data_IF_010116567457
#
_entry.id   IF_010116567457
#
_cell.length_a   1.000
_cell.length_b   1.000
_cell.length_c   1.000
_cell.angle_alpha   90.00
_cell.angle_beta   90.00
_cell.angle_gamma   90.00
#
_symmetry.space_group_name_H-M   'P 1'
#
loop_
_entity.id
_entity.type
_entity.pdbx_description
1 polymer ?
#
# COMPACT_ATOMS: atom_id res chain seq x y z
N UNK A 1 15.14 9.46 -12.63
CA UNK A 1 13.76 9.55 -13.44
C UNK A 1 12.84 11.09 -12.60
N UNK A 2 12.81 11.36 -11.30
CA UNK A 2 12.44 12.36 -10.82
C UNK A 2 13.17 13.87 -11.03
N UNK A 3 14.45 13.74 -10.83
CA UNK A 3 15.03 14.78 -11.27
C UNK A 3 14.71 15.56 -13.08
N UNK A 4 14.67 13.91 -14.18
CA UNK A 4 13.96 14.35 -15.23
C UNK A 4 12.70 14.84 -15.21
N UNK A 5 11.56 14.03 -14.46
CA UNK A 5 10.47 14.30 -14.51
C UNK A 5 10.43 16.34 -14.00
N UNK A 6 10.96 16.88 -13.24
CA UNK A 6 11.21 17.81 -12.60
C UNK A 6 11.52 19.16 -13.71
N UNK A 7 12.56 18.78 -14.11
CA UNK A 7 13.29 19.45 -15.42
C UNK A 7 12.06 19.29 -16.77
N UNK A 8 11.53 18.24 -17.26
CA UNK A 8 10.80 18.36 -18.14
C UNK A 8 9.02 18.90 -18.06
N UNK A 9 9.01 19.00 -16.68
CA UNK A 9 7.47 19.57 -16.17
C UNK A 9 7.90 21.21 -16.04
N UNK A 10 8.83 21.53 -15.98
CA UNK A 10 9.13 23.19 -15.77
C UNK A 10 9.54 23.57 -17.82
N UNK A 11 10.06 22.95 -18.72
CA UNK A 11 10.45 23.13 -20.29
C UNK A 11 8.96 22.66 -20.65
N UNK A 12 8.61 21.40 -20.40
CA UNK A 12 7.45 21.12 -21.59
C UNK A 12 6.12 20.99 -21.13
N UNK A 13 4.94 21.50 -20.90
CA UNK A 13 3.37 21.17 -20.56
C UNK A 13 2.65 19.63 -21.03
N UNK A 14 2.95 18.59 -20.23
CA UNK A 14 2.42 17.05 -20.68
C UNK A 14 2.70 16.26 -20.90
N UNK A 15 4.19 16.33 -20.38
CA UNK A 15 5.32 15.25 -20.90
C UNK A 15 4.94 14.03 -19.82
N UNK A 16 5.02 13.21 -20.33
CA UNK A 16 4.90 11.61 -20.04
C UNK A 16 6.03 11.34 -18.87
N UNK A 17 5.55 11.18 -17.23
CA UNK A 17 6.29 10.47 -15.69
C UNK A 17 7.30 9.89 -16.45
N UNK A 18 6.88 8.82 -17.44
CA UNK A 18 8.14 7.86 -17.87
C UNK A 18 7.16 6.33 -17.97
N UNK A 19 7.69 5.44 -18.88
CA UNK A 19 7.37 3.90 -18.92
C UNK A 19 7.55 3.73 -17.61
N UNK A 20 6.63 2.71 -17.36
CA UNK A 20 6.02 1.70 -16.23
C UNK A 20 6.04 0.30 -16.49
N UNK A 21 6.73 0.05 -16.14
CA UNK A 21 6.73 -2.05 -16.82
C UNK A 21 5.73 -2.25 -15.22
N UNK A 22 5.18 -3.25 -16.43
CA UNK A 22 3.90 -4.87 -15.45
C UNK A 22 4.52 -5.85 -15.40
N UNK A 23 4.78 -6.37 -13.92
CA UNK A 23 5.90 -7.15 -13.74
C UNK A 23 5.07 -8.35 -13.26
N UNK A 24 5.01 -9.69 -12.80
CA UNK A 24 4.28 -10.17 -12.16
C UNK A 24 5.35 -11.31 -11.10
N UNK A 25 5.35 -11.07 -10.26
CA UNK A 25 6.25 -12.19 -9.00
C UNK A 25 6.78 -13.06 -10.16
N UNK A 26 7.91 -13.49 -10.19
CA UNK A 26 8.96 -14.68 -10.39
C UNK A 26 9.96 -15.05 -10.47
N UNK A 27 10.93 -15.69 -10.19
CA UNK A 27 12.07 -15.76 -10.12
C UNK A 27 12.90 -15.09 -8.82
N UNK A 28 13.38 -13.97 -9.15
CA UNK A 28 14.26 -13.41 -7.59
C UNK A 28 13.40 -12.19 -7.54
N UNK A 29 12.07 -11.67 -8.21
CA UNK A 29 11.85 -10.61 -8.16
C UNK A 29 10.07 -11.07 -7.48
N UNK A 30 9.76 -9.65 -6.83
CA UNK A 30 8.60 -9.97 -6.05
C UNK A 30 7.56 -9.45 -7.15
N UNK A 31 8.05 -8.56 -8.34
CA UNK A 31 6.95 -8.08 -9.63
C UNK A 31 6.58 -6.48 -8.57
N UNK A 32 5.72 -6.09 -9.82
CA UNK A 32 5.99 -4.21 -9.64
C UNK A 32 4.48 -4.81 -8.45
N UNK A 33 4.75 -3.88 -7.39
CA UNK A 33 3.68 -4.39 -6.15
C UNK A 33 2.50 -3.27 -5.92
N UNK A 34 1.66 -3.04 -5.45
CA UNK A 34 0.81 -1.55 -5.13
C UNK A 34 1.25 -0.60 -4.74
N UNK A 35 2.21 -0.66 -3.64
CA UNK A 35 3.59 0.43 -3.05
C UNK A 35 3.72 1.11 -4.55
N UNK A 36 4.35 0.18 -4.90
CA UNK A 36 5.28 0.78 -6.13
C UNK A 36 4.85 1.62 -7.41
N UNK A 37 3.45 1.17 -7.30
CA UNK A 37 2.48 2.28 -8.17
C UNK A 37 1.89 3.26 -7.16
N UNK A 38 1.83 3.21 -6.17
CA UNK A 38 1.53 4.29 -5.49
C UNK A 38 2.96 5.58 -5.12
N UNK A 39 3.37 5.02 -5.37
CA UNK A 39 5.00 5.87 -5.15
C UNK A 39 4.93 6.54 -6.88
N UNK A 40 4.92 5.58 -7.65
CA UNK A 40 5.01 6.61 -9.40
C UNK A 40 3.53 7.50 -9.77
N UNK A 41 2.80 7.14 -9.35
CA UNK A 41 1.23 7.81 -9.45
C UNK A 41 1.15 9.21 -8.54
N UNK A 42 1.51 9.12 -7.46
CA UNK A 42 1.52 9.90 -6.68
C UNK A 42 2.76 11.24 -6.91
N UNK A 43 4.00 10.57 -7.29
CA UNK A 43 5.15 11.84 -7.95
C UNK A 43 4.58 12.03 -9.47
N UNK A 44 3.87 11.51 -10.04
CA UNK A 44 3.26 12.14 -11.48
C UNK A 44 1.88 12.90 -11.38
N UNK A 45 1.43 12.55 -10.44
CA UNK A 45 0.08 13.66 -10.07
C UNK A 45 0.69 14.90 -9.50
N UNK A 46 2.10 14.96 -8.62
CA UNK A 46 2.88 16.53 -8.26
C UNK A 46 3.25 17.02 -9.23
N UNK A 47 3.32 16.68 -10.83
CA UNK A 47 3.96 17.11 -11.39
C UNK A 47 2.80 17.39 -12.93
N UNK A 48 1.55 16.69 -12.28
CA UNK A 48 0.54 16.90 -13.44
C UNK A 48 1.07 16.21 -14.78
N UNK A 49 1.63 15.11 -14.77
CA UNK A 49 2.80 14.32 -15.79
C UNK A 49 1.50 12.93 -15.84
N UNK A 50 1.14 12.62 -17.26
CA UNK A 50 0.84 11.04 -17.73
C UNK A 50 1.99 10.11 -16.91
N UNK A 51 0.94 8.74 -17.03
CA UNK A 51 2.10 7.25 -16.72
C UNK A 51 1.54 6.77 -17.70
N UNK A 52 3.12 6.44 -18.23
CA UNK A 52 2.67 5.22 -19.48
C UNK A 52 2.78 3.94 -18.80
N UNK A 53 1.79 2.32 -19.06
CA UNK A 53 1.97 1.51 -18.37
C UNK A 53 2.56 0.42 -19.87
N UNK A 54 3.44 -0.09 -19.44
CA UNK A 54 4.50 -1.13 -19.83
C UNK A 54 3.71 -2.43 -19.80
N UNK A 55 3.23 -3.54 -20.77
CA UNK A 55 2.89 -4.49 -20.11
C UNK A 55 2.22 -5.47 -21.27
N UNK A 56 2.32 -6.64 -20.61
CA UNK A 56 1.60 -8.12 -21.40
C UNK A 56 0.09 -8.43 -20.70
N UNK A 57 -0.94 -8.71 -21.63
CA UNK A 57 -1.56 -9.98 -21.00
C UNK A 57 -1.70 -10.41 -20.18
N UNK A 58 -0.59 -11.51 -20.15
CA UNK A 58 0.02 -12.52 -19.36
C UNK A 58 0.59 -12.33 -18.25
N UNK A 59 1.26 -10.86 -17.83
CA UNK A 59 1.66 -10.57 -16.98
C UNK A 59 0.37 -10.05 -15.92
N UNK A 60 -0.25 -9.52 -16.54
CA UNK A 60 -1.44 -8.89 -15.71
C UNK A 60 -2.45 -10.12 -15.35
N UNK A 61 -2.68 -11.18 -15.74
CA UNK A 61 -3.58 -12.44 -15.54
C UNK A 61 -2.67 -12.91 -14.13
N UNK A 62 -1.23 -13.27 -14.30
CA UNK A 62 -0.13 -13.62 -13.60
C UNK A 62 -0.35 -13.15 -12.16
N UNK A 63 -0.23 -12.11 -12.22
CA UNK A 63 0.00 -11.35 -11.17
C UNK A 63 -0.54 -11.57 -10.08
N UNK A 64 -0.93 -12.14 -8.83
CA UNK A 64 -2.08 -12.43 -7.49
C UNK A 64 -2.51 -11.11 -7.11
N UNK A 65 -1.37 -9.48 -7.41
CA UNK A 65 -2.28 -8.31 -6.87
C UNK A 65 -2.94 -7.40 -8.11
N UNK A 66 -2.86 -7.90 -9.28
CA UNK A 66 -3.20 -7.01 -10.38
C UNK A 66 -4.54 -6.23 -10.24
N UNK A 67 -5.23 -6.90 -9.35
CA UNK A 67 -6.73 -5.85 -8.84
C UNK A 67 -6.16 -4.57 -8.17
N UNK A 68 -5.26 -5.17 -7.16
CA UNK A 68 -5.02 -4.04 -5.80
C UNK A 68 -4.01 -3.23 -6.65
N UNK A 69 -3.54 -3.06 -7.89
CA UNK A 69 -2.23 -2.35 -8.43
C UNK A 69 -3.36 -1.55 -9.81
N UNK A 70 -4.28 -2.01 -10.17
CA UNK A 70 -5.02 -0.93 -11.42
C UNK A 70 -5.55 -0.74 -10.47
N UNK A 71 -6.01 -0.82 -9.26
CA UNK A 71 -7.29 0.08 -8.01
C UNK A 71 -6.36 1.00 -8.21
N UNK A 72 -5.28 1.34 -7.57
CA UNK A 72 -4.29 2.15 -6.85
C UNK A 72 -3.69 2.98 -8.23
N UNK A 73 -3.29 2.47 -9.59
CA UNK A 73 -3.21 3.46 -10.39
C UNK A 73 -5.10 4.12 -10.70
N UNK A 74 -5.74 3.73 -10.77
CA UNK A 74 -7.18 4.24 -11.24
C UNK A 74 -7.32 5.34 -10.08
N UNK A 75 -7.13 5.34 -8.63
CA UNK A 75 -7.17 6.23 -7.75
C UNK A 75 -6.92 7.28 -8.28
N UNK A 76 -5.25 6.98 -8.31
CA UNK A 76 -4.69 8.20 -8.24
C UNK A 76 -4.67 9.05 -9.52
N UNK A 77 -5.08 8.52 -10.85
CA UNK A 77 -5.64 8.92 -12.04
C UNK A 77 -6.89 9.90 -11.86
N UNK A 78 -8.00 9.34 -11.20
CA UNK A 78 -9.35 9.71 -10.73
C UNK A 78 -8.95 11.10 -10.07
N UNK A 79 -7.89 11.14 -8.97
CA UNK A 79 -7.27 12.49 -8.51
C UNK A 79 -7.39 13.19 -9.21
N UNK A 80 -6.35 12.73 -10.16
CA UNK A 80 -5.74 14.10 -10.85
C UNK A 80 -6.34 14.41 -11.76
N UNK A 81 -7.46 13.88 -12.05
CA UNK A 81 -8.24 14.22 -13.28
C UNK A 81 -9.16 15.11 -12.62
N UNK A 82 -9.69 14.99 -10.92
CA UNK A 82 -10.61 15.95 -10.62
C UNK A 82 -10.17 17.23 -10.17
N UNK A 83 -8.61 17.30 -9.97
CA UNK A 83 -7.91 18.14 -9.53
C UNK A 83 -7.67 17.92 -8.22
N UNK A 84 -7.79 17.04 -7.57
CA UNK A 84 -8.27 16.90 -5.93
C UNK A 84 -7.53 17.44 -4.93
N UNK A 85 -6.25 18.25 -5.72
CA UNK A 85 -5.21 18.94 -4.82
C UNK A 85 -4.62 19.65 -5.09
N UNK A 86 -4.48 21.19 -4.26
CA UNK A 86 -4.33 22.30 -4.37
C UNK A 86 -2.56 22.34 -4.36
N UNK A 87 -1.81 23.41 -5.54
CA UNK A 87 -0.79 23.59 -5.50
C UNK A 87 0.08 22.82 -4.35
N UNK A 88 0.12 23.82 -3.09
CA UNK A 88 0.82 23.49 -1.99
C UNK A 88 0.99 22.09 -1.67
N UNK A 89 -0.63 21.18 -1.70
CA UNK A 89 -0.59 19.94 -1.72
C UNK A 89 0.47 18.93 -2.37
N UNK A 90 0.29 19.39 -3.75
CA UNK A 90 1.15 18.33 -4.94
C UNK A 90 2.77 19.11 -4.63
N UNK A 91 3.20 20.25 -4.01
CA UNK A 91 4.39 20.34 -3.65
C UNK A 91 4.97 19.59 -2.95
N UNK A 92 4.37 19.28 -1.83
CA UNK A 92 4.60 17.92 -1.04
C UNK A 92 4.57 17.02 -1.47
N UNK A 93 3.85 16.65 -2.38
CA UNK A 93 3.76 14.91 -3.31
C UNK A 93 5.32 15.00 -4.11
N UNK A 94 6.10 16.00 -4.29
CA UNK A 94 7.05 15.92 -4.99
C UNK A 94 8.30 15.74 -3.97
N UNK A 95 8.72 15.56 -2.86
CA UNK A 95 9.62 15.01 -2.12
C UNK A 95 9.76 13.90 -2.27
N UNK A 96 10.96 13.18 -2.56
CA UNK A 96 10.94 11.99 -3.07
C UNK A 96 11.47 10.87 -1.69
N UNK A 97 11.48 11.77 -0.79
CA UNK A 97 11.87 11.02 0.38
C UNK A 97 10.89 10.49 1.69
N UNK A 98 8.99 11.41 1.05
CA UNK A 98 8.02 11.11 1.37
C UNK A 98 7.43 10.51 0.46
N UNK A 99 6.43 8.97 0.96
CA UNK A 99 5.56 8.32 0.98
C UNK A 99 4.10 8.61 1.12
N UNK A 100 3.35 8.67 0.11
CA UNK A 100 1.65 9.10 0.97
C UNK A 100 0.55 7.80 0.18
N UNK A 101 0.03 7.84 1.26
CA UNK A 101 -1.46 6.89 0.74
C UNK A 101 -2.49 7.64 -0.07
N UNK A 102 -3.28 7.05 -1.06
CA UNK A 102 -4.56 7.68 -1.38
C UNK A 102 -5.65 6.90 -0.85
N UNK A 103 -6.96 7.11 -0.24
CA UNK A 103 -7.75 6.55 -0.33
C UNK A 103 -9.17 7.12 -0.65
N UNK A 104 -10.11 7.39 -0.65
CA UNK A 104 -11.13 7.41 -1.00
C UNK A 104 -12.70 7.07 0.13
N UNK A 105 -13.14 8.22 0.48
CA UNK A 105 -14.04 7.97 1.86
C UNK A 105 -15.53 7.43 1.04
N UNK A 106 -16.39 7.28 1.57
CA UNK A 106 -17.86 7.09 1.49
C UNK A 106 -18.70 8.10 0.27
N UNK A 107 -18.27 9.28 0.74
CA UNK A 107 -18.53 10.04 -0.42
C UNK A 107 -17.70 10.77 -1.38
N UNK A 108 -16.85 9.78 -2.11
CA UNK A 108 -15.91 9.99 -2.84
C UNK A 108 -14.88 11.56 -2.73
N UNK A 109 -14.55 11.50 -1.55
CA UNK A 109 -13.64 12.51 -1.36
C UNK A 109 -12.50 11.65 -1.04
N UNK A 110 -11.00 12.14 -1.95
CA UNK A 110 -9.78 11.84 -1.60
C UNK A 110 -9.19 11.92 -0.40
N UNK A 111 -8.74 11.48 0.30
CA UNK A 111 -7.80 11.18 1.74
C UNK A 111 -6.60 10.93 1.26
N UNK A 112 -5.38 12.24 1.67
CA UNK A 112 -4.01 11.97 1.68
C UNK A 112 -3.21 11.52 2.92
N UNK A 113 -2.53 10.39 2.77
CA UNK A 113 -1.87 10.03 4.50
C UNK A 113 -0.51 10.22 4.28
N UNK A 114 0.19 10.34 4.92
CA UNK A 114 1.78 9.99 4.55
C UNK A 114 2.06 8.73 5.37
N UNK A 115 2.86 8.14 4.85
CA UNK A 115 3.21 7.14 5.31
C UNK A 115 4.68 6.95 5.63
N UNK A 116 5.03 5.46 6.10
CA UNK A 116 6.24 4.55 6.27
C UNK A 116 5.89 3.92 6.36
N UNK A 117 7.08 2.94 5.26
CA UNK A 117 7.59 1.51 4.97
C UNK A 117 7.24 0.63 6.49
N UNK A 118 7.08 -0.45 6.99
CA UNK A 118 7.39 -1.36 7.90
C UNK A 118 8.21 -1.77 7.20
N UNK A 119 9.52 -2.72 7.63
CA UNK A 119 10.06 -3.43 7.07
C UNK A 119 9.84 -4.75 7.90
N UNK A 120 8.75 -5.79 7.32
CA UNK A 120 8.91 -6.97 7.84
C UNK A 120 9.92 -7.96 7.13
N UNK A 121 10.80 -8.75 7.71
CA UNK A 121 11.72 -9.91 7.43
C UNK A 121 11.30 -10.27 6.10
N UNK A 122 12.33 -10.15 4.72
CA UNK A 122 11.90 -10.52 3.54
C UNK A 122 11.68 -11.73 3.25
N UNK A 123 11.82 -12.70 3.98
CA UNK A 123 11.12 -14.05 3.78
C UNK A 123 9.43 -14.38 4.07
N UNK A 124 8.82 -12.85 4.75
CA UNK A 124 7.73 -12.92 5.10
C UNK A 124 7.07 -13.33 3.98
N UNK A 125 6.99 -12.44 2.71
CA UNK A 125 5.99 -12.19 1.62
C UNK A 125 5.27 -11.13 2.24
N UNK A 126 5.25 -10.29 3.51
CA UNK A 126 4.42 -9.35 3.51
C UNK A 126 4.79 -8.16 3.20
N UNK A 127 4.13 -7.09 2.47
CA UNK A 127 4.35 -5.73 2.66
C UNK A 127 3.23 -5.06 3.82
N UNK A 128 4.20 -3.68 4.35
CA UNK A 128 3.33 -2.84 5.45
C UNK A 128 3.86 -1.90 5.26
N UNK A 129 2.69 -0.66 5.58
CA UNK A 129 3.26 0.58 5.73
C UNK A 129 2.24 1.13 6.97
N UNK A 130 2.53 1.98 7.77
CA UNK A 130 2.63 2.70 9.23
C UNK A 130 2.10 3.89 8.69
N UNK A 131 0.53 4.42 8.68
CA UNK A 131 0.62 5.71 9.03
C UNK A 131 -1.09 5.98 9.90
N UNK A 132 -1.04 7.39 10.06
CA UNK A 132 -2.47 7.59 11.00
C UNK A 132 -3.31 8.10 10.36
N UNK A 133 -4.63 7.83 11.06
CA UNK A 133 -5.97 8.43 10.62
C UNK A 133 -6.34 9.09 11.75
N UNK A 134 -6.66 10.45 12.50
CA UNK A 134 -6.79 10.90 13.45
C UNK A 134 -6.05 10.47 14.71
N UNK A 135 -6.64 9.94 15.32
CA UNK A 135 -5.81 9.66 16.47
C UNK A 135 -5.21 8.12 16.45
N UNK A 136 -5.93 7.42 15.62
CA UNK A 136 -5.38 5.61 15.24
C UNK A 136 -4.08 5.48 14.87
N UNK A 137 -3.58 4.51 14.98
CA UNK A 137 -2.52 3.87 14.22
C UNK A 137 -3.29 2.88 13.29
N UNK A 138 -3.09 3.55 12.09
CA UNK A 138 -3.09 2.06 10.41
C UNK A 138 -2.50 1.73 10.09
N UNK A 139 -2.32 0.33 9.53
CA UNK A 139 -1.34 -0.53 8.81
C UNK A 139 -2.31 -0.98 8.34
N UNK A 140 -1.83 -0.47 6.69
CA UNK A 140 -1.93 -0.92 5.13
C UNK A 140 -0.62 -2.48 5.23
N UNK A 141 -1.34 -3.31 4.64
CA UNK A 141 -0.45 -4.70 4.27
C UNK A 141 -0.91 -5.36 3.31
N UNK A 142 -0.47 -6.53 2.38
CA UNK A 142 -0.99 -7.66 2.02
C UNK A 142 0.20 -8.18 1.51
N UNK A 143 0.34 -9.44 1.17
CA UNK A 143 1.00 -11.07 0.59
C UNK A 143 1.04 -10.64 -0.50
N UNK A 144 2.47 -10.78 -1.46
CA UNK A 144 3.08 -9.91 -2.10
C UNK A 144 2.71 -11.06 -3.57
N UNK A 145 2.66 -12.27 -2.80
CA UNK A 145 2.53 -13.15 -4.34
C UNK A 145 1.56 -14.49 -3.76
N UNK A 146 0.88 -14.79 -2.30
CA UNK A 146 0.05 -15.27 -2.07
C UNK A 146 -1.08 -14.69 -1.40
N UNK A 147 -1.59 -15.60 -0.37
CA UNK A 147 -2.15 -15.35 0.91
C UNK A 147 -1.42 -16.13 2.15
N UNK A 148 -1.66 -15.35 2.97
CA UNK A 148 -1.72 -16.06 4.65
C UNK A 148 -2.35 -15.28 5.65
N UNK A 149 -2.03 -16.34 6.70
CA UNK A 149 -2.97 -15.52 8.42
C UNK A 149 -1.71 -14.83 9.41
N UNK A 150 -2.00 -13.50 9.35
CA UNK A 150 -1.31 -13.10 10.43
C UNK A 150 -2.10 -13.59 11.89
N UNK A 151 -1.05 -13.53 13.05
CA UNK A 151 -1.48 -14.17 14.26
C UNK A 151 -1.00 -12.97 15.22
N UNK A 152 -1.66 -12.10 15.56
CA UNK A 152 -1.76 -10.96 16.07
C UNK A 152 -2.27 -10.80 17.84
N UNK A 153 -1.73 -10.59 18.79
CA UNK A 153 -2.67 -10.58 20.10
C UNK A 153 -2.21 -9.14 20.56
N UNK A 154 -3.57 -8.99 20.36
CA UNK A 154 -4.21 -7.18 20.53
C UNK A 154 -4.01 -7.61 22.52
N UNK A 155 -4.30 -5.95 22.73
CA UNK A 155 -4.36 -5.71 24.38
C UNK A 155 -5.81 -5.55 24.21
N UNK A 156 -6.47 -4.96 25.15
CA UNK A 156 -8.03 -5.04 25.72
C UNK A 156 -8.93 -4.34 24.10
N UNK A 157 -8.02 -3.25 23.10
CA UNK A 157 -8.91 -2.86 21.88
C UNK A 157 -9.40 -3.55 21.09
N UNK A 158 -10.72 -3.35 20.57
CA UNK A 158 -11.15 -4.19 19.16
C UNK A 158 -10.62 -3.23 17.83
N UNK A 159 -9.63 -4.25 17.10
CA UNK A 159 -9.38 -4.06 15.97
C UNK A 159 -10.17 -3.58 14.78
N UNK A 160 -10.21 -2.72 13.89
CA UNK A 160 -11.07 -2.45 12.83
C UNK A 160 -10.59 -3.41 11.63
N UNK A 161 -10.21 -4.05 10.53
CA UNK A 161 -9.96 -4.45 9.69
C UNK A 161 -11.09 -4.36 8.04
N UNK A 162 -10.83 -3.41 7.40
CA UNK A 162 -11.00 -3.18 6.26
C UNK A 162 -10.14 -3.51 4.87
N UNK A 163 -10.68 -3.39 4.09
CA UNK A 163 -10.30 -2.94 2.41
C UNK A 163 -10.07 -1.90 2.40
N UNK A 164 -9.28 -1.90 1.03
CA UNK A 164 -8.63 -0.22 0.68
C UNK A 164 -9.98 0.99 0.34
N UNK A 165 -11.38 0.42 0.12
CA UNK A 165 -12.15 0.94 -0.17
C UNK A 165 -12.70 1.40 1.21
N UNK A 166 -12.65 0.80 2.71
CA UNK A 166 -13.05 1.21 3.98
C UNK A 166 -14.79 -0.48 3.82
N UNK A 167 -14.22 -1.41 2.98
CA UNK A 167 -15.25 -2.10 3.27
C UNK A 167 -14.70 -3.21 4.98
N UNK A 168 -15.60 -3.68 5.84
CA UNK A 168 -15.01 -4.55 6.44
C UNK A 168 -14.76 -5.81 6.29
N UNK A 169 -13.43 -6.07 7.05
CA UNK A 169 -12.99 -7.87 6.49
C UNK A 169 -13.28 -8.44 7.74
N UNK A 170 -13.92 -9.71 7.27
CA UNK A 170 -14.01 -10.34 8.29
C UNK A 170 -12.75 -10.96 8.87
N UNK A 171 -12.38 -11.33 10.41
CA UNK A 171 -11.23 -12.32 10.77
C UNK A 171 -12.09 -13.12 12.20
N UNK A 172 -10.89 -13.94 12.44
CA UNK A 172 -11.14 -14.91 13.19
C UNK A 172 -10.40 -14.51 15.01
N UNK A 173 -11.39 -14.04 15.80
CA UNK A 173 -10.86 -13.78 17.22
C UNK A 173 -10.92 -14.58 18.14
N UNK A 174 -9.77 -15.19 19.12
CA UNK A 174 -10.04 -16.18 19.93
C UNK A 174 -9.39 -15.48 21.22
N UNK A 175 -10.27 -14.64 22.11
CA UNK A 175 -9.93 -13.95 23.06
C UNK A 175 -8.59 -12.73 22.81
N UNK A 176 -7.98 -12.57 23.11
CA UNK A 176 -6.57 -11.84 22.80
C UNK A 176 -5.85 -12.05 21.13
N UNK A 177 -6.31 -12.98 20.49
CA UNK A 177 -5.36 -13.84 19.46
C UNK A 177 -6.43 -13.08 18.50
N UNK A 178 -5.62 -12.13 17.39
CA UNK A 178 -6.80 -11.95 16.02
C UNK A 178 -5.74 -13.13 14.96
N UNK A 179 -6.60 -13.53 14.29
CA UNK A 179 -6.46 -14.34 12.86
C UNK A 179 -6.57 -13.21 11.95
N UNK A 180 -5.79 -12.63 11.48
CA UNK A 180 -6.30 -11.48 10.06
C UNK A 180 -5.45 -12.11 9.09
N UNK A 181 -6.41 -12.37 7.91
CA UNK A 181 -5.85 -12.46 6.02
C UNK A 181 -4.79 -11.84 6.07
N UNK A 182 -3.87 -12.46 5.19
CA UNK A 182 -3.11 -11.53 4.24
C UNK A 182 -3.02 -12.58 2.80
N UNK A 183 -3.84 -11.63 2.45
CA UNK A 183 -4.23 -11.85 0.74
C UNK A 183 -3.81 -10.34 -0.03
N UNK A 184 -5.18 -9.91 0.02
CA UNK A 184 -5.16 -8.58 -1.03
C UNK A 184 -4.85 -7.13 0.27
N UNK A 185 -4.63 -6.18 -0.23
CA UNK A 185 -4.70 -4.71 0.71
C UNK A 185 -6.10 -4.81 1.45
N UNK A 186 -5.03 -4.56 2.53
CA UNK A 186 -6.49 -4.61 4.19
C UNK A 186 -5.32 -3.32 4.99
N UNK A 187 -6.20 -2.80 5.44
CA UNK A 187 -5.99 -1.79 6.94
C UNK A 187 -6.94 -2.13 7.93
N UNK A 188 -5.49 -2.32 8.80
CA UNK A 188 -5.92 -2.57 10.06
C UNK A 188 -5.87 -1.36 10.97
N UNK A 189 -6.66 -1.15 11.35
CA UNK A 189 -6.88 0.20 12.58
C UNK A 189 -6.50 -0.24 14.09
N UNK A 190 -5.93 0.16 14.68
CA UNK A 190 -5.65 0.45 16.58
C UNK A 190 -5.55 1.54 17.05
N UNK A 191 -6.06 1.62 18.18
CA UNK A 191 -6.30 2.55 18.80
C UNK A 191 -5.15 1.91 20.31
N UNK A 192 -4.02 2.43 19.42
CA UNK A 192 -2.49 2.11 19.93
C UNK A 192 -1.79 3.13 19.46
N UNK A 193 -0.26 3.52 20.12
CA UNK A 193 0.84 4.30 19.47
C UNK A 193 1.38 3.78 18.30
N UNK A 194 1.74 4.39 17.67
CA UNK A 194 2.51 4.02 16.81
C UNK A 194 3.77 3.16 16.90
N UNK A 195 4.68 3.34 17.66
CA UNK A 195 5.36 2.41 18.20
C UNK A 195 5.01 0.87 18.32
N UNK A 196 3.89 0.97 19.11
CA UNK A 196 3.20 -0.12 19.85
C UNK A 196 2.74 -0.83 18.62
N UNK A 197 2.02 0.01 17.83
CA UNK A 197 1.03 -1.34 16.72
C UNK A 197 2.30 -1.19 15.56
N UNK A 198 3.54 -0.74 15.66
CA UNK A 198 4.22 -1.06 15.02
C UNK A 198 4.90 -2.98 15.30
N UNK A 199 5.21 -2.31 16.70
CA UNK A 199 6.20 -3.76 17.61
C UNK A 199 5.54 -4.99 17.36
N UNK A 200 3.84 -4.96 18.00
CA UNK A 200 2.85 -6.15 17.43
C UNK A 200 2.22 -6.51 16.55
N UNK A 201 2.52 -5.71 14.73
CA UNK A 201 2.32 -5.85 13.71
C UNK A 201 3.80 -7.09 13.27
N UNK A 202 4.59 -6.36 13.55
CA UNK A 202 6.02 -6.98 12.65
C UNK A 202 6.14 -7.99 13.84
N UNK A 203 5.93 -8.06 15.07
CA UNK A 203 6.15 -9.59 15.67
C UNK A 203 4.62 -10.25 15.52
N UNK A 204 4.26 -10.41 14.72
CA UNK A 204 3.00 -11.37 14.31
C UNK A 204 3.33 -11.54 12.71
N UNK A 205 3.94 -10.86 11.97
CA UNK A 205 4.79 -11.27 10.54
C UNK A 205 6.11 -12.56 10.66
N UNK A 206 7.00 -12.20 11.93
CA UNK A 206 7.79 -13.12 12.27
C UNK A 206 7.44 -14.68 12.44
N UNK A 207 5.80 -14.57 12.88
CA UNK A 207 5.58 -16.06 13.38
C UNK A 207 5.02 -16.91 11.93
N UNK A 208 4.75 -16.01 10.51
CA UNK A 208 4.46 -16.93 9.66
C UNK A 208 5.58 -17.72 9.19
N UNK A 209 6.58 -17.55 9.12
CA UNK A 209 7.80 -17.86 8.61
C UNK A 209 8.29 -19.13 9.61
N UNK A 210 8.03 -19.55 10.48
CA UNK A 210 7.88 -20.97 11.33
C UNK A 210 7.76 -21.97 11.05
N UNK A 211 8.90 -22.84 10.06
CA UNK A 211 8.14 -24.09 9.91
C UNK A 211 7.19 -24.73 11.36
N UNK A 212 6.25 -25.22 11.04
CA UNK A 212 4.99 -25.56 11.78
C UNK A 212 6.09 -26.82 12.67
N UNK A 213 6.58 -26.50 13.66
CA UNK A 213 7.31 -27.86 14.30
C UNK A 213 6.31 -29.28 14.09
N UNK A 214 6.70 -30.40 13.82
CA UNK A 214 5.73 -31.47 13.95
C UNK A 214 5.64 -31.80 15.17
N UNK A 215 4.41 -31.63 15.78
CA UNK A 215 3.78 -31.96 17.03
C UNK A 215 4.07 -34.01 17.38
N UNK A 216 4.99 -34.33 18.31
CA UNK A 216 5.85 -35.11 18.78
C UNK A 216 4.39 -36.02 19.40
#
# INVERSE_FOLDING_TARGET
TLRCAARNAEDFTAVDFGWVNYLAPGGATIGMQPDMYVYIYCKALAWDAPVSLVGNLEELRRHPRTEDNLRVMERWERAKLADAFTPEQKERLKDPDREFFLFEDSQGRFELYPCRQLTPDDESGVRAFLFRRGTKSCILYWHTSGEDQLRLTLPASRPTLTDDRGRRIAFRREGRLCLLPAAGRAVLELDLPEEEAERLFLGAVRKINRPIEPQK
#
